data_IF_165287843481
#
_entry.id   IF_165287843481
#
_cell.length_a   1.000
_cell.length_b   1.000
_cell.length_c   1.000
_cell.angle_alpha   90.00
_cell.angle_beta   90.00
_cell.angle_gamma   90.00
#
_symmetry.space_group_name_H-M   'P 1'
#
loop_
_entity.id
_entity.type
_entity.pdbx_description
1 polymer ?
#
# COMPACT_ATOMS: atom_id res chain seq x y z
N UNK A 1 12.12 10.91 -7.22
CA UNK A 1 11.31 10.53 -6.70
C UNK A 1 10.76 9.95 -5.94
N UNK A 2 11.44 8.40 -5.93
CA UNK A 2 11.41 7.26 -5.01
C UNK A 2 11.67 7.71 -3.31
N UNK A 3 13.04 8.83 -3.62
CA UNK A 3 12.87 8.84 -1.84
C UNK A 3 11.83 9.74 -1.12
N UNK A 4 11.39 10.67 -1.64
CA UNK A 4 10.28 11.59 -0.54
C UNK A 4 9.06 10.84 -1.16
N UNK A 5 9.08 9.22 -1.81
CA UNK A 5 7.95 8.61 -1.48
C UNK A 5 8.05 7.31 -0.41
N UNK A 6 9.72 7.03 -0.42
CA UNK A 6 9.91 6.30 0.47
C UNK A 6 9.80 7.03 1.83
N UNK A 7 9.77 8.44 2.10
CA UNK A 7 9.85 8.83 3.54
C UNK A 7 8.45 8.90 3.86
N UNK A 8 7.65 9.09 2.93
CA UNK A 8 6.26 9.35 3.10
C UNK A 8 5.52 8.09 3.68
N UNK A 9 6.02 6.90 3.22
CA UNK A 9 5.82 5.62 3.38
C UNK A 9 6.23 5.17 4.84
N UNK A 10 7.49 5.38 5.01
CA UNK A 10 7.99 5.11 6.45
C UNK A 10 7.54 6.40 7.49
N UNK A 11 6.96 7.26 7.33
CA UNK A 11 5.90 8.32 8.09
C UNK A 11 4.50 7.87 8.34
N UNK A 12 4.19 7.10 7.53
CA UNK A 12 3.00 6.31 7.58
C UNK A 12 3.23 5.45 8.36
N UNK A 13 4.36 4.63 8.31
CA UNK A 13 4.36 3.06 9.03
C UNK A 13 4.41 3.58 10.28
N UNK A 14 5.41 4.67 11.15
CA UNK A 14 5.07 5.63 11.69
C UNK A 14 3.65 5.77 12.69
N UNK A 15 2.89 6.33 11.89
CA UNK A 15 1.64 6.23 12.59
C UNK A 15 1.03 5.01 13.37
N UNK A 16 1.20 3.54 12.15
CA UNK A 16 0.94 2.43 12.90
C UNK A 16 1.42 2.03 14.12
N UNK A 17 2.82 2.38 14.34
CA UNK A 17 3.37 2.02 15.86
C UNK A 17 3.06 2.90 16.58
N UNK A 18 3.01 4.26 16.36
CA UNK A 18 2.24 5.21 17.50
C UNK A 18 0.81 4.66 18.02
N UNK A 19 0.01 4.19 16.77
CA UNK A 19 -1.21 4.23 17.57
C UNK A 19 -1.20 2.82 18.11
N UNK A 20 -0.69 1.43 17.76
CA UNK A 20 -0.41 0.29 18.37
C UNK A 20 0.31 0.73 19.47
N UNK A 21 1.26 1.53 20.10
CA UNK A 21 2.02 1.62 21.52
C UNK A 21 1.10 2.62 22.38
N UNK A 22 -0.15 3.61 21.51
CA UNK A 22 -1.00 4.12 22.90
C UNK A 22 -1.97 2.64 23.19
N UNK A 23 -2.52 2.00 21.98
CA UNK A 23 -3.06 1.20 22.97
C UNK A 23 -2.99 0.08 23.10
N UNK A 24 -2.03 -0.41 23.31
CA UNK A 24 -0.89 -1.13 24.51
C UNK A 24 -1.08 -0.76 25.86
N UNK A 25 -0.85 0.83 25.57
CA UNK A 25 -1.14 1.70 26.58
C UNK A 25 -2.42 1.91 27.62
N UNK A 26 -3.27 1.40 26.68
CA UNK A 26 -4.93 1.71 27.43
C UNK A 26 -5.71 0.00 27.49
N UNK A 27 -4.94 -1.01 26.69
CA UNK A 27 -5.44 -2.09 27.25
C UNK A 27 -5.05 -3.18 26.69
N UNK A 28 -5.20 -4.57 26.86
CA UNK A 28 -5.28 -6.22 25.95
C UNK A 28 -5.98 -5.91 25.32
N UNK A 29 -7.24 -5.62 25.85
CA UNK A 29 -8.60 -6.07 24.99
C UNK A 29 -8.80 -4.64 23.86
N UNK A 30 -8.27 -3.70 24.52
CA UNK A 30 -8.54 -1.94 23.00
C UNK A 30 -7.02 -2.61 22.08
N UNK A 31 -6.34 -3.38 21.95
CA UNK A 31 -4.88 -3.69 21.35
C UNK A 31 -5.55 -4.69 20.71
N UNK A 32 -6.36 -5.84 20.76
CA UNK A 32 -6.62 -6.99 19.97
C UNK A 32 -7.54 -6.50 19.27
N UNK A 33 -8.62 -5.67 19.82
CA UNK A 33 -9.60 -4.46 18.96
C UNK A 33 -9.20 -4.14 18.16
N UNK A 34 -8.07 -2.91 18.07
CA UNK A 34 -7.77 -2.24 17.30
C UNK A 34 -6.92 -3.06 16.41
N UNK A 35 -6.39 -3.92 16.42
CA UNK A 35 -5.52 -4.63 15.83
C UNK A 35 -6.48 -5.54 14.39
N UNK A 36 -7.45 -5.68 14.78
CA UNK A 36 -8.52 -7.09 13.93
C UNK A 36 -9.49 -5.63 12.95
N UNK A 37 -10.07 -5.06 14.14
CA UNK A 37 -10.82 -3.42 13.20
C UNK A 37 -10.05 -2.74 12.24
N UNK A 38 -8.47 -3.18 12.19
CA UNK A 38 -7.06 -2.00 11.40
C UNK A 38 -7.46 -2.93 10.48
N UNK A 39 -7.39 -4.50 10.34
CA UNK A 39 -7.09 -5.41 9.26
C UNK A 39 -8.25 -5.06 8.58
N UNK A 40 -10.02 -5.22 9.06
CA UNK A 40 -10.90 -4.69 8.63
C UNK A 40 -11.23 -3.30 7.49
N UNK A 41 -10.74 -2.41 8.22
CA UNK A 41 -10.70 -1.34 7.60
C UNK A 41 -9.31 -0.64 6.60
N UNK A 42 -8.63 -1.70 6.60
CA UNK A 42 -7.05 -1.70 5.59
C UNK A 42 -8.29 -2.39 4.34
N UNK A 43 -8.56 -3.85 4.64
CA UNK A 43 -9.31 -4.63 3.24
C UNK A 43 -9.93 -3.55 2.52
N UNK A 44 -11.09 -3.02 3.33
CA UNK A 44 -11.64 -2.00 2.47
C UNK A 44 -11.29 -0.54 1.70
N UNK A 45 -10.46 -0.15 2.51
CA UNK A 45 -9.25 0.92 1.87
C UNK A 45 -8.46 0.85 0.67
N UNK A 46 -8.26 -0.52 0.50
CA UNK A 46 -7.33 -0.83 -0.67
C UNK A 46 -8.30 -1.19 -1.73
N UNK A 47 -9.77 -0.74 -1.74
CA UNK A 47 -10.33 -0.48 -3.17
C UNK A 47 -9.88 0.78 -3.08
N UNK A 48 -9.80 1.45 -2.83
CA UNK A 48 -10.12 3.41 -2.89
C UNK A 48 -8.59 3.60 -3.27
N UNK A 49 -7.69 2.94 -2.88
CA UNK A 49 -6.59 3.05 -3.11
C UNK A 49 -5.95 2.39 -4.99
N UNK A 50 -6.09 1.49 -4.68
CA UNK A 50 -5.92 0.54 -5.73
C UNK A 50 -6.60 1.66 -7.03
N UNK A 51 -7.83 2.29 -7.38
CA UNK A 51 -7.92 3.44 -7.98
C UNK A 51 -7.56 4.44 -7.71
N UNK A 52 -6.88 5.20 -6.69
CA UNK A 52 -5.72 6.03 -7.12
C UNK A 52 -4.44 5.42 -7.63
N UNK A 53 -3.72 4.82 -7.44
CA UNK A 53 -2.99 4.07 -8.36
C UNK A 53 -3.21 4.42 -9.78
N UNK A 54 -4.35 3.41 -10.12
CA UNK A 54 -4.92 3.76 -11.61
C UNK A 54 -4.76 5.18 -12.18
N UNK A 55 -5.48 5.94 -11.67
CA UNK A 55 -5.76 7.28 -11.84
C UNK A 55 -4.13 8.15 -11.77
N UNK A 56 -3.42 7.82 -11.18
CA UNK A 56 -1.75 8.45 -10.85
C UNK A 56 -1.05 8.13 -12.56
N UNK A 57 -1.51 6.42 -12.68
CA UNK A 57 -0.65 5.96 -14.23
C UNK A 57 -1.55 7.51 -15.35
N UNK A 58 -2.73 7.80 -15.00
CA UNK A 58 -3.49 8.45 -16.08
C UNK A 58 -2.75 9.73 -15.89
N UNK A 59 -3.19 10.71 -14.88
CA UNK A 59 -2.66 11.78 -14.73
C UNK A 59 -0.74 12.05 -15.03
N UNK A 60 -0.09 11.03 -14.79
CA UNK A 60 1.26 10.91 -15.46
C UNK A 60 1.37 11.11 -16.82
N UNK A 61 0.29 10.24 -17.44
CA UNK A 61 0.42 10.60 -18.78
C UNK A 61 0.06 11.71 -19.61
N UNK A 62 -1.01 11.92 -19.47
CA UNK A 62 -1.40 13.48 -19.55
C UNK A 62 -0.18 14.55 -19.11
N UNK A 63 0.49 14.73 -17.78
CA UNK A 63 1.31 15.01 -17.48
C UNK A 63 2.73 15.13 -18.72
N UNK A 64 2.78 13.99 -19.04
CA UNK A 64 3.79 13.89 -19.95
C UNK A 64 3.44 14.18 -21.45
N UNK A 65 2.52 13.97 -21.78
CA UNK A 65 1.71 14.66 -23.16
C UNK A 65 1.75 16.31 -23.12
N UNK A 66 2.05 16.57 -21.96
CA UNK A 66 2.01 18.40 -21.80
C UNK A 66 0.76 18.95 -22.10
N UNK A 67 -0.96 17.69 -21.64
CA UNK A 67 -2.01 18.02 -21.82
C UNK A 67 -2.07 18.74 -19.99
N UNK A 68 -2.35 19.40 -19.49
CA UNK A 68 -1.60 20.04 -18.18
C UNK A 68 -3.54 19.84 -17.79
N UNK A 69 -4.14 20.60 -18.70
CA UNK A 69 -5.49 20.89 -18.39
C UNK A 69 -6.45 19.82 -18.07
N UNK A 70 -5.91 18.86 -18.95
CA UNK A 70 -6.83 17.60 -18.25
C UNK A 70 -6.42 16.64 -17.51
N UNK A 71 -4.97 16.88 -16.43
CA UNK A 71 -4.77 16.56 -15.45
C UNK A 71 -5.89 17.19 -14.32
N UNK A 72 -6.11 18.18 -14.25
CA UNK A 72 -7.14 18.45 -13.47
C UNK A 72 -8.66 17.75 -13.78
N UNK A 73 -8.77 17.55 -14.67
CA UNK A 73 -9.89 17.27 -15.79
C UNK A 73 -9.67 15.79 -14.91
N UNK A 74 -9.30 14.67 -14.85
CA UNK A 74 -8.97 13.21 -14.58
C UNK A 74 -9.19 13.50 -12.92
N UNK A 75 -7.96 14.50 -12.26
CA UNK A 75 -8.14 14.78 -10.72
C UNK A 75 -9.35 14.54 -10.05
N UNK A 76 -10.54 15.66 -10.92
CA UNK A 76 -11.48 15.84 -9.97
C UNK A 76 -12.81 14.92 -10.63
N UNK A 77 -12.82 14.36 -11.75
CA UNK A 77 -13.24 13.08 -11.92
C UNK A 77 -13.14 11.63 -11.07
N UNK A 78 -12.04 11.40 -10.92
CA UNK A 78 -11.27 10.42 -9.53
C UNK A 78 -11.67 10.96 -8.38
N UNK A 79 -11.66 12.01 -7.99
CA UNK A 79 -12.38 12.65 -6.85
C UNK A 79 -13.91 12.49 -6.88
N UNK A 80 -14.52 12.67 -7.90
CA UNK A 80 -16.20 12.76 -7.36
C UNK A 80 -16.36 10.81 -7.73
N UNK A 81 -15.44 10.00 -7.93
CA UNK A 81 -15.78 8.74 -8.14
C UNK A 81 -15.23 8.15 -6.69
N UNK A 82 -14.44 8.43 -6.00
CA UNK A 82 -13.41 8.41 -4.33
C UNK A 82 -14.67 8.77 -3.58
N UNK A 83 -14.99 9.91 -3.83
CA UNK A 83 -16.43 10.74 -2.72
C UNK A 83 -17.59 9.56 -2.75
N UNK A 84 -17.89 9.41 -3.71
CA UNK A 84 -18.68 8.01 -3.68
C UNK A 84 -18.83 6.86 -3.54
N UNK A 85 -17.65 6.38 -3.98
CA UNK A 85 -17.33 4.99 -2.83
C UNK A 85 -16.95 5.19 -1.84
N UNK A 86 -16.62 6.19 -1.38
CA UNK A 86 -16.88 6.59 0.09
C UNK A 86 -17.55 6.48 0.87
N UNK A 87 -18.79 7.14 0.53
CA UNK A 87 -20.17 7.27 0.98
C UNK A 87 -20.96 5.66 0.88
N UNK A 88 -20.84 5.11 0.14
CA UNK A 88 -21.15 3.74 -0.46
C UNK A 88 -20.85 2.90 0.85
N UNK A 89 -19.16 3.30 1.07
CA UNK A 89 -18.61 2.03 1.72
C UNK A 89 -18.76 2.40 3.36
N UNK A 90 -19.22 3.97 3.48
CA UNK A 90 -19.53 4.57 4.73
C UNK A 90 -21.02 4.03 4.95
N UNK A 91 -21.88 4.14 4.51
CA UNK A 91 -23.02 3.11 4.33
C UNK A 91 -23.01 1.63 4.89
N UNK A 92 -22.61 1.15 3.83
CA UNK A 92 -22.11 -0.36 4.01
C UNK A 92 -21.50 -0.92 5.07
N UNK A 93 -20.38 0.02 5.96
CA UNK A 93 -19.99 -0.27 7.05
C UNK A 93 -20.86 0.30 8.02
N UNK A 94 -21.45 1.25 8.44
CA UNK A 94 -22.72 1.46 9.11
C UNK A 94 -23.72 0.65 9.20
N UNK A 95 -23.82 -0.26 7.99
CA UNK A 95 -25.17 -1.21 7.84
C UNK A 95 -24.62 -2.38 8.35
N UNK A 96 -23.12 -2.66 7.83
CA UNK A 96 -23.01 -4.68 8.04
C UNK A 96 -21.67 -4.50 8.72
N UNK A 97 -20.82 -3.61 9.66
CA UNK A 97 -19.76 -4.21 9.70
C UNK A 97 -19.82 -4.58 11.51
N UNK A 98 -21.29 -4.10 12.30
CA UNK A 98 -20.99 -5.49 13.15
C UNK A 98 -21.39 -6.75 13.17
N UNK A 99 -22.14 -7.11 11.91
CA UNK A 99 -22.59 -8.43 11.56
C UNK A 99 -21.29 -9.16 11.15
N UNK A 100 -20.18 -8.37 10.43
CA UNK A 100 -19.32 -8.62 9.79
C UNK A 100 -18.19 -9.36 10.85
N UNK A 101 -17.98 -8.16 11.80
CA UNK A 101 -17.02 -8.59 13.00
C UNK A 101 -17.72 -9.74 13.67
N UNK A 102 -18.72 -9.33 14.26
CA UNK A 102 -19.67 -11.12 14.62
C UNK A 102 -19.08 -11.71 14.78
N UNK A 103 -18.98 -12.14 13.26
CA UNK A 103 -18.63 -13.57 12.77
C UNK A 103 -17.26 -13.94 12.47
N UNK A 104 -16.20 -12.96 12.77
CA UNK A 104 -14.99 -12.45 13.08
C UNK A 104 -14.20 -12.79 14.63
N UNK A 105 -15.03 -12.49 15.48
CA UNK A 105 -14.37 -12.14 16.71
C UNK A 105 -15.38 -13.16 17.76
N UNK A 106 -14.80 -13.90 18.48
CA UNK A 106 -15.65 -15.03 19.57
C UNK A 106 -15.34 -13.77 20.84
N UNK A 107 -14.49 -13.46 21.10
CA UNK A 107 -14.60 -12.51 22.93
C UNK A 107 -15.69 -11.13 22.31
N UNK A 108 -16.64 -11.26 23.16
CA UNK A 108 -17.66 -10.19 23.44
C UNK A 108 -17.12 -8.79 23.52
N UNK A 109 -16.04 -8.54 24.71
CA UNK A 109 -15.57 -7.72 25.09
C UNK A 109 -14.10 -6.85 23.68
N UNK A 110 -13.73 -7.52 23.24
CA UNK A 110 -13.15 -7.36 22.20
C UNK A 110 -14.42 -7.06 20.73
N UNK A 111 -14.84 -7.54 20.54
CA UNK A 111 -16.08 -7.14 19.45
C UNK A 111 -16.65 -5.84 20.02
N UNK A 112 -16.90 -5.33 20.91
CA UNK A 112 -17.46 -3.98 21.16
C UNK A 112 -16.88 -3.10 21.23
N UNK A 113 -15.27 -3.53 21.46
CA UNK A 113 -14.32 -1.87 21.09
C UNK A 113 -14.09 -2.01 19.68
N UNK A 114 -13.95 -3.51 18.98
CA UNK A 114 -13.61 -3.45 17.35
C UNK A 114 -14.83 -2.30 16.90
N UNK A 115 -16.07 -2.79 17.35
CA UNK A 115 -17.10 -1.83 16.58
C UNK A 115 -17.42 -0.61 16.84
N UNK A 116 -16.96 -0.18 18.32
CA UNK A 116 -16.66 1.12 18.49
C UNK A 116 -15.81 1.63 17.70
N UNK A 117 -14.63 1.08 17.30
CA UNK A 117 -13.32 1.73 16.90
C UNK A 117 -14.26 1.92 15.20
N UNK A 118 -14.35 0.93 14.37
CA UNK A 118 -15.25 0.69 13.16
C UNK A 118 -15.80 2.26 13.02
N UNK A 119 -16.58 2.25 13.63
CA UNK A 119 -17.72 2.85 13.93
C UNK A 119 -17.29 4.66 13.73
N UNK A 120 -16.22 5.07 14.15
CA UNK A 120 -15.75 6.20 14.64
C UNK A 120 -15.10 6.23 13.06
N UNK A 121 -14.41 5.35 13.06
CA UNK A 121 -13.05 5.15 11.62
C UNK A 121 -13.16 5.23 10.65
N UNK A 122 -14.30 4.99 10.21
CA UNK A 122 -14.76 5.00 8.56
C UNK A 122 -15.57 6.45 8.23
N UNK A 123 -15.61 7.65 9.36
CA UNK A 123 -15.50 8.92 8.88
C UNK A 123 -14.41 9.34 8.11
N UNK A 124 -12.82 8.60 8.26
CA UNK A 124 -11.83 8.83 7.52
C UNK A 124 -11.82 8.36 6.39
N UNK A 125 -12.52 7.61 5.13
CA UNK A 125 -12.70 7.25 4.35
C UNK A 125 -12.44 8.40 3.49
N UNK A 126 -13.70 9.44 3.56
CA UNK A 126 -13.96 11.20 2.95
C UNK A 126 -12.50 11.48 2.85
N UNK A 127 -11.74 11.15 4.11
CA UNK A 127 -10.21 12.56 3.94
C UNK A 127 -9.51 11.70 3.43
N UNK A 128 -9.42 9.85 3.83
CA UNK A 128 -8.19 9.22 2.98
C UNK A 128 -8.13 8.67 2.01
N UNK A 129 -9.77 8.97 0.86
CA UNK A 129 -9.52 9.12 -0.59
C UNK A 129 -9.12 9.67 -1.30
N UNK A 130 -9.64 11.35 -0.50
CA UNK A 130 -9.34 13.06 -1.04
C UNK A 130 -7.78 12.99 -0.82
N UNK A 131 -6.92 12.80 -0.29
CA UNK A 131 -5.98 12.31 0.20
C UNK A 131 -5.00 11.79 -1.04
N UNK A 132 -5.33 10.70 -0.96
CA UNK A 132 -4.73 9.76 -1.60
C UNK A 132 -5.07 10.06 -3.39
N UNK A 133 -6.18 11.32 -3.96
CA UNK A 133 -6.06 12.15 -4.94
C UNK A 133 -5.19 12.83 -4.83
N UNK A 134 -4.70 13.70 -4.13
CA UNK A 134 -3.80 14.61 -3.87
C UNK A 134 -2.44 13.45 -4.08
N UNK A 135 -2.23 12.68 -3.44
CA UNK A 135 -1.25 11.75 -3.33
C UNK A 135 -0.64 11.36 -5.10
N UNK A 136 -2.02 11.25 -5.93
CA UNK A 136 -2.00 10.37 -7.19
C UNK A 136 -1.24 11.54 -8.33
N UNK A 137 -1.78 12.55 -8.12
CA UNK A 137 -1.22 14.07 -8.60
C UNK A 137 -0.37 14.24 -8.13
N UNK A 138 0.55 14.56 -6.69
CA UNK A 138 1.84 14.64 -6.76
C UNK A 138 2.75 13.67 -7.58
N UNK A 139 2.16 12.54 -7.41
CA UNK A 139 3.29 11.17 -7.77
C UNK A 139 3.45 11.13 -9.65
N UNK A 140 1.80 11.67 -10.25
CA UNK A 140 2.00 11.56 -11.49
C UNK A 140 2.22 12.97 -12.19
N UNK A 141 2.23 14.02 -11.61
CA UNK A 141 3.04 15.44 -12.31
C UNK A 141 4.37 15.25 -11.59
N UNK A 142 4.95 14.45 -11.08
CA UNK A 142 6.38 14.19 -10.51
C UNK A 142 7.02 14.85 -9.24
N UNK A 143 5.54 15.99 -8.34
CA UNK A 143 6.10 16.80 -7.70
C UNK A 143 6.09 16.06 -6.06
N UNK A 144 6.92 14.94 -5.79
CA UNK A 144 6.86 14.08 -4.75
C UNK A 144 7.64 14.76 -3.61
N UNK A 145 7.86 15.81 -3.44
CA UNK A 145 8.60 16.40 -1.94
C UNK A 145 7.28 16.88 -1.23
N UNK A 146 6.25 17.50 -1.57
CA UNK A 146 4.64 17.64 -0.75
C UNK A 146 4.33 16.30 -0.35
N UNK A 147 4.49 14.90 -0.93
CA UNK A 147 4.32 14.02 0.04
C UNK A 147 5.10 13.78 1.30
N UNK A 148 6.64 13.79 1.05
CA UNK A 148 7.41 13.90 2.68
C UNK A 148 6.98 15.17 3.89
N UNK A 149 6.55 16.30 3.47
CA UNK A 149 6.13 17.40 3.72
C UNK A 149 4.65 16.89 4.52
N UNK A 150 3.54 16.58 3.72
CA UNK A 150 2.52 15.86 4.32
C UNK A 150 2.12 14.97 5.75
N UNK A 151 2.92 14.13 4.95
CA UNK A 151 3.60 13.16 5.96
C UNK A 151 4.05 13.26 6.97
N UNK A 152 4.69 14.06 7.27
CA UNK A 152 5.03 14.74 8.59
C UNK A 152 3.99 15.59 9.21
N UNK A 153 3.48 15.88 8.67
CA UNK A 153 2.15 16.77 9.21
C UNK A 153 1.15 15.96 9.65
N UNK A 154 0.81 14.75 9.20
CA UNK A 154 0.01 13.63 9.28
C UNK A 154 0.29 13.09 10.57
N UNK A 155 1.26 12.77 10.80
CA UNK A 155 2.13 11.94 11.84
C UNK A 155 2.43 12.72 12.79
N UNK A 156 2.24 14.11 12.81
CA UNK A 156 2.39 15.12 14.15
C UNK A 156 1.31 15.16 14.39
N UNK A 157 0.10 15.43 13.62
CA UNK A 157 -0.92 15.40 14.03
C UNK A 157 -1.65 14.29 14.69
N UNK A 158 -1.85 13.00 13.98
CA UNK A 158 -1.81 11.89 14.81
C UNK A 158 -1.84 11.65 15.75
N UNK A 159 -0.33 11.92 16.08
CA UNK A 159 0.22 11.22 17.78
C UNK A 159 -0.44 13.09 18.76
N UNK A 160 -0.84 14.07 18.49
CA UNK A 160 -1.07 14.78 19.06
C UNK A 160 -2.55 14.74 18.84
N UNK A 161 -3.37 14.60 18.07
CA UNK A 161 -4.75 14.37 18.39
C UNK A 161 -4.85 12.68 19.40
N UNK A 162 -4.41 11.36 19.06
CA UNK A 162 -4.51 10.31 20.03
C UNK A 162 -3.89 10.59 21.51
N UNK A 163 -2.73 11.57 21.36
CA UNK A 163 -2.11 11.93 22.61
C UNK A 163 -3.56 12.37 23.67
N UNK A 164 -4.42 13.32 22.75
CA UNK A 164 -5.12 13.86 23.77
C UNK A 164 -6.79 13.72 23.96
N UNK A 165 -7.09 12.42 22.59
CA UNK A 165 -8.25 11.63 22.87
C UNK A 165 -8.11 10.21 23.40
N UNK A 166 -7.29 9.86 23.47
CA UNK A 166 -7.03 8.42 23.96
C UNK A 166 -7.08 7.85 25.53
N UNK A 167 -5.98 9.45 25.71
CA UNK A 167 -6.12 9.52 26.98
C UNK A 167 -6.60 10.55 28.19
N UNK A 168 -7.69 11.42 27.16
CA UNK A 168 -8.29 12.41 28.12
C UNK A 168 -7.85 13.66 28.58
N UNK A 169 -6.87 14.14 27.36
CA UNK A 169 -5.70 15.37 28.05
C UNK A 169 -6.34 16.71 27.57
N UNK A 170 -6.05 17.67 28.24
CA UNK A 170 -6.74 19.17 27.47
C UNK A 170 -7.95 19.03 28.11
N UNK A 171 -8.55 18.90 29.53
CA UNK A 171 -9.56 18.83 29.44
C UNK A 171 -11.11 18.46 28.86
N UNK A 172 -10.57 17.20 27.77
CA UNK A 172 -11.69 16.22 27.16
C UNK A 172 -11.59 15.04 27.82
N UNK A 173 -12.89 14.24 27.86
CA UNK A 173 -12.68 12.85 28.35
C UNK A 173 -11.75 12.28 27.60
N UNK A 174 -11.15 10.81 27.98
CA UNK A 174 -10.68 9.90 27.80
C UNK A 174 -12.11 9.10 26.81
N UNK A 175 -11.33 9.10 25.30
CA UNK A 175 -12.16 8.16 24.80
C UNK A 175 -11.67 6.94 24.44
N UNK A 176 -10.45 6.58 24.56
CA UNK A 176 -9.83 4.91 24.82
C UNK A 176 -9.38 4.80 23.01
N UNK A 177 -10.19 3.29 22.74
CA UNK A 177 -9.89 2.98 21.22
C UNK A 177 -10.88 3.92 20.16
N UNK A 178 -12.29 4.52 21.01
CA UNK A 178 -12.53 5.57 19.73
C UNK A 178 -11.82 6.95 19.83
N UNK A 179 -11.28 7.01 20.48
CA UNK A 179 -9.94 8.34 20.59
C UNK A 179 -8.78 8.51 19.59
N UNK A 180 -8.62 7.10 19.31
CA UNK A 180 -7.44 6.58 18.47
C UNK A 180 -8.15 6.68 16.86
N UNK A 181 -9.59 6.44 16.65
CA UNK A 181 -10.08 6.36 15.55
C UNK A 181 -10.33 7.33 15.19
N UNK A 182 -11.10 8.69 16.06
CA UNK A 182 -11.38 9.88 15.51
C UNK A 182 -9.93 10.73 15.56
N UNK A 183 -8.82 10.56 16.25
CA UNK A 183 -7.70 10.93 16.04
C UNK A 183 -6.98 10.65 14.72
N UNK A 184 -7.44 9.60 14.03
CA UNK A 184 -6.08 8.91 13.04
C UNK A 184 -7.16 9.56 11.72
N UNK A 185 -8.58 9.49 12.01
CA UNK A 185 -9.74 10.58 11.12
C UNK A 185 -9.31 11.95 11.02
N UNK A 186 -9.05 12.84 12.11
CA UNK A 186 -8.74 13.59 11.95
C UNK A 186 -7.38 14.43 11.63
N UNK A 187 -6.75 13.44 11.94
CA UNK A 187 -4.67 13.73 11.25
C UNK A 187 -5.15 13.57 9.92
N UNK A 188 -6.39 12.71 8.94
CA UNK A 188 -5.91 12.77 7.86
C UNK A 188 -6.81 13.68 7.01
N UNK A 189 -7.73 14.48 7.85
CA UNK A 189 -8.49 15.06 7.58
C UNK A 189 -7.32 16.67 7.53
N UNK A 190 -6.30 16.84 8.67
CA UNK A 190 -5.07 17.80 8.41
C UNK A 190 -4.16 17.72 7.36
N UNK A 191 -4.33 16.27 6.75
CA UNK A 191 -3.39 16.19 6.04
C UNK A 191 -4.42 16.76 4.43
N UNK A 192 -5.33 16.20 4.36
CA UNK A 192 -6.18 16.99 3.17
C UNK A 192 -5.94 18.41 3.30
N UNK A 193 -6.59 19.04 4.38
CA UNK A 193 -5.96 20.36 4.48
C UNK A 193 -4.53 20.51 4.10
N UNK A 194 -3.58 20.33 4.57
CA UNK A 194 -2.43 20.63 3.68
C UNK A 194 -2.22 20.46 2.63
N UNK A 195 -2.96 19.46 1.69
CA UNK A 195 -2.48 19.37 0.36
C UNK A 195 -3.28 20.63 -0.30
N UNK A 196 -4.72 20.55 0.34
CA UNK A 196 -5.27 21.76 -0.13
C UNK A 196 -4.99 23.03 -0.10
N UNK A 197 -4.19 23.33 1.17
CA UNK A 197 -3.50 24.54 1.21
C UNK A 197 -2.19 24.72 0.54
N UNK A 198 -1.28 23.92 0.38
CA UNK A 198 -0.23 23.94 -0.37
C UNK A 198 -0.28 23.85 -2.10
N UNK A 199 -1.48 23.14 -2.66
CA UNK A 199 -1.64 23.03 -3.90
C UNK A 199 -2.14 24.34 -4.34
N UNK A 200 -2.86 25.33 -3.27
CA UNK A 200 -3.39 26.66 -3.91
C UNK A 200 -1.80 27.70 -3.40
N UNK A 201 -1.48 27.32 -2.78
CA UNK A 201 -0.20 28.30 -2.45
C UNK A 201 0.83 28.16 -3.25
N UNK A 202 1.30 27.19 -3.81
CA UNK A 202 2.87 26.12 -4.61
C UNK A 202 2.81 25.83 -5.68
N UNK A 203 1.57 25.63 -6.16
CA UNK A 203 1.28 25.22 -7.23
C UNK A 203 -0.04 26.13 -8.60
N UNK A 204 0.51 25.77 -9.56
CA UNK A 204 0.10 27.06 -10.62
C UNK A 204 -1.03 25.60 -11.08
N UNK A 205 -2.49 25.77 -10.37
CA UNK A 205 -3.70 25.40 -10.30
C UNK A 205 -4.43 25.58 -11.74
N UNK A 206 -4.18 26.79 -12.46
CA UNK A 206 -4.58 27.01 -13.77
C UNK A 206 -3.92 26.49 -14.66
N UNK A 207 -2.59 26.32 -14.69
CA UNK A 207 -2.21 25.49 -15.51
C UNK A 207 -2.50 24.38 -15.72
N UNK A 208 -2.82 23.50 -14.23
CA UNK A 208 -2.76 22.06 -14.51
C UNK A 208 -4.56 22.14 -14.63
N UNK A 209 -5.10 23.02 -14.40
CA UNK A 209 -7.06 22.95 -14.72
C UNK A 209 -7.54 22.53 -13.33
N UNK A 210 -6.79 22.69 -12.23
CA UNK A 210 -7.69 22.83 -11.19
C UNK A 210 -8.15 23.62 -10.21
N UNK A 211 -8.53 25.31 -11.14
CA UNK A 211 -9.00 26.19 -10.57
C UNK A 211 -10.77 25.91 -10.78
N UNK A 212 -10.99 24.85 -11.20
CA UNK A 212 -12.70 25.15 -12.22
C UNK A 212 -13.12 23.87 -11.51
N UNK A 213 -14.00 23.26 -11.00
CA UNK A 213 -14.57 21.49 -10.75
C UNK A 213 -15.02 21.90 -12.15
N UNK A 214 -14.77 20.67 -12.74
CA UNK A 214 -15.60 20.11 -14.17
C UNK A 214 -16.83 19.47 -13.44
N UNK A 215 -17.84 20.01 -14.98
CA UNK A 215 -18.99 19.31 -14.66
C UNK A 215 -18.48 17.40 -14.42
N UNK A 216 -19.54 16.74 -13.79
CA UNK A 216 -19.13 15.16 -14.22
C UNK A 216 -19.39 14.89 -15.43
N UNK A 217 -18.71 14.15 -16.02
CA UNK A 217 -18.27 13.70 -17.38
C UNK A 217 -18.13 12.01 -17.37
N UNK A 218 -19.33 11.02 -17.43
CA UNK A 218 -19.45 9.63 -17.59
C UNK A 218 -18.90 9.43 -18.54
N UNK A 219 -18.26 9.93 -19.96
CA UNK A 219 -17.53 9.21 -20.75
C UNK A 219 -16.04 9.30 -20.18
N UNK A 220 -15.36 10.29 -19.45
CA UNK A 220 -14.36 10.45 -18.95
C UNK A 220 -13.91 9.54 -17.49
N UNK A 221 -14.97 8.96 -16.90
CA UNK A 221 -15.44 8.14 -15.77
C UNK A 221 -14.99 6.81 -15.87
N UNK A 222 -15.71 6.57 -17.43
CA UNK A 222 -15.37 5.37 -17.69
C UNK A 222 -14.28 5.22 -18.21
N UNK A 223 -13.40 5.92 -18.77
CA UNK A 223 -12.02 5.86 -19.15
C UNK A 223 -11.47 5.68 -18.29
N UNK A 224 -11.57 6.54 -16.90
CA UNK A 224 -10.41 6.42 -15.84
C UNK A 224 -10.61 4.93 -15.34
N UNK A 225 -11.64 4.36 -15.33
CA UNK A 225 -12.49 3.16 -14.56
C UNK A 225 -11.63 1.74 -15.67
N UNK A 226 -11.60 2.21 -16.40
CA UNK A 226 -11.17 0.99 -17.71
C UNK A 226 -9.59 0.49 -17.52
N UNK A 227 -9.01 1.73 -16.65
CA UNK A 227 -7.70 1.62 -16.27
C UNK A 227 -7.85 0.90 -14.43
N UNK A 228 -8.29 1.73 -13.91
CA UNK A 228 -8.12 1.58 -12.35
C UNK A 228 -8.87 0.14 -11.96
N UNK A 229 -9.72 0.01 -12.29
CA UNK A 229 -10.38 -1.57 -12.08
C UNK A 229 -9.41 -2.86 -11.76
N UNK A 230 -8.41 -2.67 -13.06
CA UNK A 230 -8.02 -3.85 -13.18
C UNK A 230 -6.91 -3.94 -11.83
N UNK A 231 -6.66 -2.52 -11.79
CA UNK A 231 -5.59 -2.15 -10.25
C UNK A 231 -6.37 -2.92 -9.11
N UNK A 232 -7.43 -2.03 -8.99
CA UNK A 232 -8.64 -2.16 -7.57
C UNK A 232 -8.25 -4.00 -7.56
N UNK A 233 -9.04 -4.34 -8.37
CA UNK A 233 -9.43 -6.24 -8.54
C UNK A 233 -7.99 -6.77 -8.47
N UNK A 234 -6.74 -6.65 -8.34
CA UNK A 234 -5.68 -6.94 -8.35
C UNK A 234 -5.17 -6.53 -6.80
N UNK A 235 -5.01 -5.88 -6.51
CA UNK A 235 -4.79 -5.00 -4.96
C UNK A 235 -5.65 -6.06 -4.21
N UNK A 236 -7.04 -6.33 -4.14
CA UNK A 236 -7.44 -7.19 -3.79
C UNK A 236 -7.26 -8.90 -3.60
N UNK A 237 -6.66 -9.37 -5.11
CA UNK A 237 -6.77 -10.86 -5.23
C UNK A 237 -5.70 -10.74 -4.54
N UNK A 238 -4.04 -9.74 -4.64
CA UNK A 238 -2.89 -10.26 -3.95
C UNK A 238 -2.96 -10.63 -2.98
N UNK A 239 -3.86 -9.27 -2.36
CA UNK A 239 -3.83 -9.61 -0.45
C UNK A 239 -4.64 -10.85 -0.13
N UNK A 240 -5.27 -11.04 -0.82
CA UNK A 240 -5.94 -12.44 -0.21
C UNK A 240 -5.45 -13.69 -0.52
N UNK A 241 -4.68 -13.68 -1.86
CA UNK A 241 -3.29 -14.47 -2.06
C UNK A 241 -1.92 -14.91 -0.99
N UNK A 242 -1.80 -13.52 -0.54
CA UNK A 242 -0.73 -13.39 0.57
C UNK A 242 -1.48 -14.13 2.10
N UNK A 243 -2.48 -13.27 2.85
CA UNK A 243 -3.43 -14.52 3.24
C UNK A 243 -3.24 -15.75 3.67
N UNK A 244 -3.74 -16.27 2.49
CA UNK A 244 -4.04 -17.67 2.45
C UNK A 244 -2.86 -18.25 2.29
N UNK A 245 -1.45 -17.65 1.88
CA UNK A 245 -0.54 -18.38 2.44
C UNK A 245 -0.24 -18.25 3.98
N UNK A 246 -0.52 -17.45 4.74
CA UNK A 246 -0.25 -17.21 6.11
C UNK A 246 -1.45 -18.20 6.73
N UNK A 247 -2.43 -18.73 6.08
CA UNK A 247 -2.97 -19.75 6.75
C UNK A 247 -3.06 -20.89 6.69
N UNK A 248 -1.98 -21.22 5.26
CA UNK A 248 -1.37 -22.60 4.51
C UNK A 248 -0.24 -23.10 6.07
N UNK A 249 0.57 -21.71 6.74
CA UNK A 249 1.88 -21.96 7.62
C UNK A 249 1.08 -21.93 8.62
N UNK A 250 -0.05 -21.54 9.33
CA UNK A 250 -0.74 -21.66 10.09
C UNK A 250 -0.78 -23.22 10.59
N UNK A 251 -1.08 -23.68 8.98
CA UNK A 251 -1.49 -25.43 9.65
C UNK A 251 -0.12 -26.08 10.00
N UNK A 252 0.88 -25.49 9.89
CA UNK A 252 1.96 -26.30 10.41
C UNK A 252 2.46 -26.07 11.63
N UNK A 253 1.87 -25.13 12.29
CA UNK A 253 1.91 -25.26 13.97
C UNK A 253 2.11 -23.64 14.31
N UNK A 254 1.99 -23.66 15.44
CA UNK A 254 2.15 -22.20 15.99
C UNK A 254 3.51 -21.64 16.12
N UNK A 255 4.33 -22.36 16.21
CA UNK A 255 5.88 -22.32 15.80
C UNK A 255 5.89 -22.04 14.67
N UNK A 256 5.87 -22.11 13.57
CA UNK A 256 5.86 -21.84 12.13
C UNK A 256 5.26 -20.91 11.86
N UNK A 257 4.19 -20.24 12.57
CA UNK A 257 3.69 -19.23 12.00
C UNK A 257 4.08 -17.69 12.76
N UNK A 258 4.80 -18.19 14.22
CA UNK A 258 5.87 -17.06 14.83
C UNK A 258 6.96 -16.89 14.00
N UNK A 259 7.57 -17.78 13.65
CA UNK A 259 8.73 -17.45 12.86
C UNK A 259 8.57 -16.87 11.19
N UNK A 260 7.56 -17.28 10.61
CA UNK A 260 6.51 -16.83 9.59
C UNK A 260 6.44 -15.06 10.06
N UNK A 261 5.33 -15.09 10.85
CA UNK A 261 5.54 -13.33 11.15
C UNK A 261 6.96 -12.58 11.21
N UNK A 262 7.78 -12.91 12.07
CA UNK A 262 9.20 -12.25 12.61
C UNK A 262 9.59 -11.76 11.21
N UNK A 263 9.47 -13.02 9.99
CA UNK A 263 10.27 -12.73 8.78
C UNK A 263 9.81 -11.86 7.92
N UNK A 264 7.95 -11.92 8.38
CA UNK A 264 7.19 -10.42 8.09
C UNK A 264 7.74 -9.45 8.66
N UNK A 265 7.94 -8.91 9.51
CA UNK A 265 7.74 -8.12 10.38
C UNK A 265 9.19 -7.34 9.39
N UNK A 266 10.34 -8.27 9.90
CA UNK A 266 11.76 -7.50 8.85
C UNK A 266 11.33 -7.47 7.96
N UNK A 267 11.12 -8.04 7.37
CA UNK A 267 10.56 -7.28 5.44
C UNK A 267 9.82 -6.69 5.15
N UNK A 268 9.75 -6.26 6.12
CA UNK A 268 8.25 -4.76 6.13
C UNK A 268 9.19 -3.77 5.34
N UNK A 269 10.21 -3.20 6.16
CA UNK A 269 11.23 -2.17 6.00
C UNK A 269 11.70 -1.82 4.27
N UNK A 270 12.39 -3.17 4.08
CA UNK A 270 13.05 -3.35 2.58
C UNK A 270 11.84 -3.48 2.13
N UNK A 271 10.52 -3.83 2.26
CA UNK A 271 9.24 -4.24 1.28
C UNK A 271 9.02 -2.62 1.00
N UNK A 272 8.37 -1.95 1.62
CA UNK A 272 8.48 -0.31 1.53
C UNK A 272 9.43 0.58 0.37
N UNK A 273 10.59 0.16 0.97
CA UNK A 273 11.59 0.70 -0.26
C UNK A 273 11.46 0.27 -1.56
N UNK A 274 11.42 -0.98 -1.39
CA UNK A 274 10.76 -1.70 -2.83
C UNK A 274 9.59 -1.09 -3.56
N UNK A 275 8.30 -0.73 -3.16
CA UNK A 275 7.30 -0.31 -3.39
C UNK A 275 7.48 1.33 -3.60
N UNK A 276 7.92 2.29 -3.00
CA UNK A 276 8.49 3.76 -3.46
C UNK A 276 9.39 3.79 -4.74
N UNK A 277 10.30 3.06 -4.92
CA UNK A 277 10.64 2.53 -6.50
C UNK A 277 9.65 1.98 -7.53
N UNK A 278 9.12 0.97 -7.28
CA UNK A 278 7.90 0.67 -7.62
C UNK A 278 6.77 1.69 -8.23
N UNK A 279 6.66 2.26 -7.39
CA UNK A 279 5.50 3.39 -7.86
C UNK A 279 6.13 4.81 -8.24
N UNK A 280 7.25 5.05 -8.13
CA UNK A 280 7.86 6.03 -9.17
C UNK A 280 7.96 5.53 -10.04
N UNK A 281 8.95 4.35 -10.73
CA UNK A 281 8.76 3.54 -12.19
C UNK A 281 7.54 3.98 -12.66
N UNK A 282 6.01 3.50 -12.51
CA UNK A 282 5.27 3.74 -12.77
C UNK A 282 4.58 4.78 -13.06
N UNK A 283 4.82 5.96 -13.00
CA UNK A 283 4.81 7.71 -13.11
C UNK A 283 6.08 7.96 -14.10
N UNK A 284 6.82 7.66 -13.99
CA UNK A 284 7.97 7.97 -14.97
C UNK A 284 7.80 7.60 -16.22
N UNK A 285 7.23 5.98 -16.43
CA UNK A 285 7.09 5.04 -17.36
C UNK A 285 6.08 5.66 -18.40
N UNK A 286 4.88 6.00 -17.42
CA UNK A 286 3.50 6.99 -18.09
C UNK A 286 4.33 8.25 -18.54
N UNK A 287 5.05 8.90 -17.69
CA UNK A 287 5.61 10.26 -17.95
C UNK A 287 6.06 10.38 -19.35
N UNK A 288 7.44 9.59 -19.78
CA UNK A 288 7.70 8.97 -20.78
C UNK A 288 7.18 9.40 -22.46
N UNK A 289 5.97 7.91 -21.82
CA UNK A 289 5.45 7.09 -22.95
C UNK A 289 4.51 8.58 -23.50
N UNK A 290 4.23 9.31 -22.57
CA UNK A 290 2.98 10.39 -22.97
C UNK A 290 4.21 11.65 -23.51
N UNK A 291 5.30 11.71 -23.38
CA UNK A 291 6.38 12.65 -23.68
C UNK A 291 6.95 11.80 -25.50
N UNK A 292 6.40 11.24 -25.60
CA UNK A 292 6.98 10.36 -26.80
C UNK A 292 8.08 9.69 -26.82
N UNK A 293 8.86 9.44 -25.25
CA UNK A 293 10.19 8.89 -25.76
C UNK A 293 10.16 7.69 -25.32
N UNK A 294 9.21 6.44 -25.90
CA UNK A 294 9.35 5.58 -25.57
C UNK A 294 10.72 4.03 -25.66
N UNK A 295 11.83 4.63 -26.68
CA UNK A 295 12.75 4.24 -26.96
C UNK A 295 13.81 4.32 -25.21
N UNK A 296 13.79 5.18 -24.67
CA UNK A 296 14.69 5.72 -23.28
C UNK A 296 13.92 4.80 -22.27
N UNK A 297 12.92 4.38 -22.53
CA UNK A 297 11.45 3.73 -21.47
C UNK A 297 12.42 2.47 -20.69
N UNK A 298 12.64 1.81 -21.44
CA UNK A 298 13.83 0.48 -21.16
C UNK A 298 15.34 0.35 -20.43
N UNK A 299 15.77 2.03 -21.03
CA UNK A 299 17.04 2.49 -19.79
C UNK A 299 16.99 3.24 -18.42
N UNK A 300 15.43 3.49 -18.82
CA UNK A 300 14.70 4.25 -17.23
C UNK A 300 14.57 3.04 -16.09
N UNK A 301 13.42 2.33 -16.96
CA UNK A 301 13.75 1.16 -16.11
C UNK A 301 14.90 0.42 -15.49
N UNK A 302 15.34 0.08 -16.03
CA UNK A 302 17.26 -0.29 -16.03
C UNK A 302 17.52 0.40 -14.30
N UNK A 303 17.95 1.52 -15.03
CA UNK A 303 18.08 2.38 -13.86
C UNK A 303 17.60 2.50 -12.56
N UNK A 304 16.17 2.52 -12.55
CA UNK A 304 15.50 2.49 -11.62
C UNK A 304 15.78 1.24 -10.49
N UNK A 305 15.60 0.21 -11.39
CA UNK A 305 16.21 -1.38 -10.82
C UNK A 305 17.56 -1.41 -9.89
N UNK A 306 18.36 -0.77 -10.32
CA UNK A 306 19.53 -0.68 -9.99
C UNK A 306 19.96 0.77 -9.00
N UNK A 307 19.18 1.45 -9.27
CA UNK A 307 18.91 2.19 -7.83
C UNK A 307 18.25 1.96 -6.94
N UNK A 308 17.03 1.35 -7.10
CA UNK A 308 16.66 0.89 -6.15
C UNK A 308 17.33 -0.83 -5.25
N UNK A 309 17.86 -1.81 -6.17
CA UNK A 309 19.18 -2.60 -5.48
C UNK A 309 20.25 -1.51 -4.29
N UNK A 310 20.51 -0.46 -5.01
CA UNK A 310 21.69 0.17 -4.15
C UNK A 310 21.01 0.85 -3.19
N UNK A 311 19.51 0.93 -2.72
CA UNK A 311 19.48 0.63 -1.93
C UNK A 311 18.66 -0.19 -0.52
N UNK A 312 18.28 -1.01 -1.35
CA UNK A 312 17.48 -1.89 -0.45
C UNK A 312 18.88 -2.71 0.09
N UNK A 313 20.08 -3.31 -1.33
CA UNK A 313 21.02 -4.18 -0.74
C UNK A 313 21.49 -4.41 0.34
N UNK A 314 22.23 -2.59 1.04
CA UNK A 314 22.79 -2.43 2.45
C UNK A 314 22.03 -2.89 3.14
N UNK A 315 20.72 -2.92 3.64
CA UNK A 315 19.92 -3.08 4.43
C UNK A 315 19.90 -4.64 4.50
N UNK A 316 19.80 -5.18 3.31
CA UNK A 316 19.35 -6.87 3.52
C UNK A 316 20.96 -7.48 4.01
N UNK A 317 21.78 -6.82 3.28
CA UNK A 317 22.89 -7.17 4.11
C UNK A 317 23.17 -7.28 5.20
N UNK A 318 23.01 -6.41 6.08
CA UNK A 318 22.91 -6.43 7.29
C UNK A 318 22.28 -7.38 7.96
N UNK A 319 20.73 -7.33 7.68
CA UNK A 319 19.99 -8.16 8.42
C UNK A 319 20.75 -10.12 7.82
N UNK A 320 21.27 -9.80 6.92
CA UNK A 320 21.86 -10.99 6.60
C UNK A 320 22.73 -11.24 7.54
N UNK A 321 23.81 -10.48 7.88
CA UNK A 321 24.80 -10.70 8.31
C UNK A 321 24.47 -11.01 9.78
N UNK A 322 23.93 -10.14 10.57
CA UNK A 322 23.34 -9.96 11.89
C UNK A 322 21.92 -10.76 12.25
N UNK A 323 21.25 -11.78 11.42
CA UNK A 323 19.82 -11.83 12.02
C UNK A 323 19.23 -12.25 12.72
N UNK A 324 19.47 -12.52 14.19
CA UNK A 324 19.02 -13.32 15.03
C UNK A 324 19.23 -11.42 16.19
N UNK A 325 20.28 -10.42 15.30
CA UNK A 325 19.74 -8.69 16.17
C UNK A 325 18.71 -8.35 15.74
N UNK A 326 18.17 -8.62 14.77
CA UNK A 326 17.28 -7.86 14.29
C UNK A 326 15.39 -9.01 14.56
N UNK A 327 15.92 -10.26 15.08
CA UNK A 327 14.66 -11.14 15.41
C UNK A 327 14.51 -10.81 17.35
N UNK A 328 15.82 -10.13 17.43
CA UNK A 328 15.61 -10.52 19.19
C UNK A 328 15.06 -8.63 19.31
N UNK A 329 14.52 -8.15 18.22
CA UNK A 329 13.47 -6.79 18.36
C UNK A 329 12.21 -7.33 18.92
N UNK A 330 11.65 -8.34 18.41
CA UNK A 330 10.77 -9.03 18.44
C UNK A 330 10.44 -10.29 19.60
N UNK A 331 11.10 -10.64 19.53
CA UNK A 331 11.17 -11.82 20.89
C UNK A 331 12.52 -12.30 21.44
N UNK A 332 12.54 -12.80 22.91
CA UNK A 332 13.70 -12.75 23.16
C UNK A 332 14.05 -14.75 23.79
N UNK A 333 12.57 -15.25 23.10
CA UNK A 333 13.05 -16.79 23.16
C UNK A 333 13.99 -17.50 22.34
N UNK A 334 15.15 -17.51 22.87
CA UNK A 334 16.10 -18.09 22.10
C UNK A 334 15.99 -19.07 21.12
N UNK A 335 14.84 -20.31 21.49
CA UNK A 335 15.10 -21.09 20.38
C UNK A 335 14.16 -20.94 19.34
N UNK A 336 13.64 -19.63 19.51
CA UNK A 336 12.68 -19.32 18.32
C UNK A 336 13.76 -17.87 17.35
N UNK A 337 14.11 -17.60 18.06
CA UNK A 337 15.91 -16.88 17.27
C UNK A 337 16.10 -17.64 16.77
N UNK A 338 16.89 -18.65 16.87
CA UNK A 338 17.76 -19.41 16.28
C UNK A 338 16.67 -20.31 15.30
N UNK A 339 15.64 -20.85 15.63
CA UNK A 339 14.54 -21.53 14.08
C UNK A 339 14.58 -20.46 13.09
N UNK A 340 14.15 -19.04 13.29
CA UNK A 340 13.59 -17.94 12.64
C UNK A 340 15.11 -17.40 11.62
N UNK A 341 16.25 -17.56 12.13
CA UNK A 341 17.49 -17.64 10.87
C UNK A 341 17.57 -17.64 9.59
N UNK A 342 17.07 -19.13 9.40
CA UNK A 342 17.51 -19.92 8.23
C UNK A 342 16.46 -18.97 7.31
N UNK A 343 14.74 -18.93 7.63
CA UNK A 343 13.72 -17.99 7.33
C UNK A 343 14.21 -16.90 6.98
N UNK A 344 15.02 -16.21 7.61
CA UNK A 344 15.57 -14.64 7.42
C UNK A 344 15.94 -14.40 6.19
N UNK A 345 17.15 -15.64 6.38
CA UNK A 345 17.82 -15.80 4.90
C UNK A 345 17.34 -15.98 3.62
N UNK A 346 16.30 -16.88 3.73
CA UNK A 346 15.35 -16.91 2.63
C UNK A 346 14.71 -15.68 2.36
N UNK A 347 14.22 -15.58 2.98
CA UNK A 347 13.24 -13.91 2.90
C UNK A 347 14.51 -12.71 2.05
N UNK A 348 15.86 -12.93 2.50
CA UNK A 348 16.75 -11.74 2.15
C UNK A 348 16.97 -11.86 0.76
N UNK A 349 17.20 -13.06 0.39
CA UNK A 349 17.65 -14.12 -1.16
C UNK A 349 16.16 -13.91 -1.86
N UNK A 350 15.16 -13.61 -1.41
CA UNK A 350 14.02 -13.52 -2.70
C UNK A 350 13.42 -12.01 -2.98
N UNK A 351 14.48 -11.41 -2.07
CA UNK A 351 14.83 -9.45 -2.87
C UNK A 351 15.13 -9.51 -4.16
N UNK A 352 16.74 -10.73 -4.36
CA UNK A 352 17.39 -10.73 -5.75
C UNK A 352 16.13 -10.72 -6.93
N UNK A 353 15.01 -11.07 -6.46
CA UNK A 353 13.93 -11.35 -7.79
C UNK A 353 13.06 -10.24 -7.66
N UNK A 354 12.54 -9.97 -6.46
CA UNK A 354 11.62 -9.14 -6.01
C UNK A 354 11.87 -7.74 -6.11
N UNK A 355 12.78 -7.07 -5.82
CA UNK A 355 13.21 -5.40 -6.68
C UNK A 355 13.11 -5.49 -7.95
N UNK A 356 13.55 -5.96 -8.91
CA UNK A 356 13.40 -6.18 -10.65
C UNK A 356 11.85 -6.97 -10.40
N UNK A 357 10.99 -7.48 -10.07
CA UNK A 357 9.82 -7.93 -10.60
C UNK A 357 8.90 -6.67 -9.98
N UNK A 358 9.12 -6.11 -9.05
CA UNK A 358 7.86 -4.93 -8.73
C UNK A 358 8.47 -3.79 -9.51
N UNK A 359 9.41 -3.66 -9.80
CA UNK A 359 9.57 -2.48 -10.31
C UNK A 359 9.04 -2.58 -11.79
N UNK A 360 10.05 -4.03 -12.37
CA UNK A 360 9.31 -3.78 -13.83
C UNK A 360 7.78 -4.50 -13.75
N UNK A 361 7.21 -4.91 -13.09
CA UNK A 361 5.38 -4.77 -12.81
C UNK A 361 4.67 -3.81 -12.82
N UNK A 362 4.99 -2.88 -12.03
CA UNK A 362 4.88 -1.16 -11.89
C UNK A 362 4.94 -0.54 -13.21
N UNK A 363 5.97 -1.12 -13.71
CA UNK A 363 6.19 -0.18 -15.09
C UNK A 363 5.35 -0.51 -16.24
N UNK A 364 4.99 -1.85 -16.19
CA UNK A 364 4.15 -2.36 -16.99
C UNK A 364 2.47 -1.76 -16.62
N UNK A 365 2.44 -1.47 -15.42
CA UNK A 365 0.96 -0.91 -14.89
C UNK A 365 0.98 0.83 -15.45
N UNK A 366 2.32 1.44 -15.31
CA UNK A 366 2.92 2.40 -15.99
C UNK A 366 2.93 2.76 -17.62
N UNK A 367 2.59 1.80 -18.06
CA UNK A 367 2.44 2.05 -19.76
C UNK A 367 0.56 1.88 -20.07
N UNK A 368 0.09 1.90 -19.04
CA UNK A 368 -1.44 2.12 -18.96
C UNK A 368 -2.63 0.55 -19.32
N UNK A 369 -1.70 -0.65 -19.44
CA UNK A 369 -1.92 -1.67 -19.58
C UNK A 369 -2.11 -2.63 -18.25
N UNK A 370 -2.34 -1.95 -17.71
CA UNK A 370 -3.35 -2.50 -16.38
C UNK A 370 -4.00 -4.14 -16.50
N UNK A 371 -4.86 -4.07 -17.38
CA UNK A 371 -5.43 -5.13 -17.67
C UNK A 371 -4.79 -6.29 -17.93
N UNK A 372 -3.46 -6.04 -18.28
CA UNK A 372 -2.10 -6.95 -19.09
C UNK A 372 -1.61 -7.10 -17.89
N UNK A 373 -1.28 -6.54 -16.93
CA UNK A 373 -0.74 -6.28 -15.77
C UNK A 373 -1.26 -7.37 -14.44
N UNK A 374 -2.69 -7.09 -14.50
CA UNK A 374 -3.00 -7.92 -13.85
C UNK A 374 -3.43 -9.81 -14.43
N UNK A 375 -3.49 -9.57 -15.43
CA UNK A 375 -3.11 -10.95 -15.97
C UNK A 375 -2.01 -11.83 -16.17
N UNK A 376 -1.03 -10.56 -15.74
CA UNK A 376 0.36 -11.53 -15.61
C UNK A 376 0.37 -11.82 -14.56
N UNK A 377 0.07 -11.04 -13.57
CA UNK A 377 0.03 -11.37 -12.09
C UNK A 377 -0.70 -12.32 -11.65
N UNK A 378 -1.80 -12.54 -12.26
CA UNK A 378 -2.56 -13.84 -11.64
C UNK A 378 -1.76 -15.32 -12.23
N UNK A 379 -1.57 -14.98 -13.65
CA UNK A 379 -0.70 -16.41 -14.44
C UNK A 379 0.50 -16.70 -13.28
N UNK A 380 1.11 -15.97 -12.58
CA UNK A 380 2.40 -15.64 -11.39
C UNK A 380 1.45 -16.24 -10.03
N UNK A 381 0.65 -15.79 -9.72
CA UNK A 381 -0.47 -16.24 -8.42
C UNK A 381 -1.00 -17.50 -8.42
N UNK A 382 -1.67 -18.04 -9.47
CA UNK A 382 -2.07 -19.33 -9.79
C UNK A 382 -0.26 -20.48 -9.60
N UNK A 383 1.06 -20.00 -9.68
CA UNK A 383 2.11 -20.90 -9.57
C UNK A 383 2.54 -20.75 -8.10
N UNK A 384 2.37 -19.86 -8.09
CA UNK A 384 2.57 -19.36 -6.34
C UNK A 384 1.81 -20.24 -5.53
N UNK A 385 0.37 -20.34 -5.53
CA UNK A 385 -0.95 -21.29 -5.17
C UNK A 385 -0.46 -22.82 -5.52
N UNK A 386 -0.09 -22.73 -6.39
CA UNK A 386 0.02 -24.27 -6.43
C UNK A 386 1.47 -24.76 -6.01
N UNK A 387 2.71 -24.27 -5.60
CA UNK A 387 3.70 -23.98 -5.54
C UNK A 387 3.34 -24.09 -3.56
N UNK A 388 2.79 -23.46 -3.14
CA UNK A 388 2.47 -23.47 -1.66
C UNK A 388 1.46 -24.30 -1.18
N UNK A 389 0.61 -24.90 -2.01
CA UNK A 389 -0.39 -26.00 -1.56
C UNK A 389 0.37 -27.08 -1.31
N UNK A 390 1.53 -27.02 -2.62
CA UNK A 390 2.50 -28.64 -2.69
C UNK A 390 3.47 -28.82 -1.83
N UNK A 391 4.21 -27.21 -1.37
CA UNK A 391 5.22 -27.56 -0.49
C UNK A 391 4.65 -26.47 1.13
N UNK A 392 3.45 -26.17 1.38
CA UNK A 392 3.47 -26.35 2.79
C UNK A 392 2.11 -26.90 2.95
N UNK A 393 1.26 -27.71 2.36
CA UNK A 393 -0.32 -28.25 2.70
C UNK A 393 -0.49 -29.72 2.25
N UNK A 394 0.61 -29.98 1.21
CA UNK A 394 1.05 -31.67 1.05
C UNK A 394 2.32 -32.18 1.37
N UNK A 395 3.40 -31.48 1.37
CA UNK A 395 4.47 -32.31 1.99
C UNK A 395 5.13 -31.41 3.65
N UNK A 396 4.53 -30.71 3.75
CA UNK A 396 4.68 -29.81 5.51
C UNK A 396 6.15 -30.14 5.61
N UNK A 397 6.69 -29.40 4.90
CA UNK A 397 8.19 -28.82 4.95
C UNK A 397 7.95 -27.54 5.61
N UNK A 398 9.81 -27.05 6.48
CA UNK A 398 10.01 -25.98 7.19
C UNK A 398 9.51 -24.51 6.60
N UNK A 399 9.19 -24.07 7.36
CA UNK A 399 8.50 -22.70 7.15
C UNK A 399 9.76 -21.53 5.99
N UNK A 400 11.16 -22.69 6.24
CA UNK A 400 11.96 -21.72 5.11
C UNK A 400 11.72 -22.00 4.09
N UNK A 401 11.39 -23.25 4.04
CA UNK A 401 10.85 -23.70 2.23
C UNK A 401 9.67 -23.08 1.49
N UNK A 402 8.78 -22.53 2.86
CA UNK A 402 7.22 -22.01 2.26
C UNK A 402 8.13 -20.73 2.23
N UNK A 403 8.26 -19.84 2.76
CA UNK A 403 9.15 -18.45 1.93
C UNK A 403 9.94 -18.42 0.69
N UNK A 404 10.18 -19.62 0.20
CA UNK A 404 10.57 -20.09 -1.29
C UNK A 404 10.23 -19.83 -2.19
N UNK A 405 8.79 -19.43 -1.91
CA UNK A 405 7.51 -19.10 -2.73
C UNK A 405 7.60 -17.78 -3.33
N UNK A 406 7.76 -16.84 -2.42
CA UNK A 406 8.56 -15.44 -2.93
C UNK A 406 9.51 -15.57 -3.82
N UNK A 407 10.19 -16.30 -3.63
CA UNK A 407 11.41 -16.66 -4.69
C UNK A 407 10.60 -17.11 -5.87
N UNK A 408 9.88 -17.75 -6.01
CA UNK A 408 9.48 -17.94 -7.47
C UNK A 408 8.16 -17.38 -8.11
N UNK A 409 7.35 -16.89 -6.95
CA UNK A 409 6.54 -15.45 -7.56
C UNK A 409 7.21 -14.02 -8.69
N UNK A 410 8.54 -14.22 -7.51
CA UNK A 410 9.72 -13.12 -7.69
C UNK A 410 9.80 -13.36 -9.57
N UNK A 411 10.46 -14.49 -9.57
CA UNK A 411 10.72 -15.26 -10.78
C UNK A 411 10.04 -15.38 -12.01
N UNK A 412 8.98 -15.45 -11.58
CA UNK A 412 8.00 -15.56 -12.86
C UNK A 412 7.98 -13.81 -13.30
N UNK A 413 6.92 -13.17 -12.43
CA UNK A 413 6.90 -11.63 -12.26
C UNK A 413 7.84 -11.28 -13.24
N UNK A 414 9.02 -11.52 -12.87
CA UNK A 414 10.29 -10.94 -13.68
C UNK A 414 10.34 -11.08 -14.81
N UNK A 415 10.20 -12.70 -15.16
CA UNK A 415 9.81 -13.26 -16.43
C UNK A 415 8.93 -12.53 -17.27
N UNK A 416 7.70 -12.98 -16.89
CA UNK A 416 6.43 -12.09 -17.41
C UNK A 416 6.66 -10.92 -17.74
N UNK A 417 6.60 -10.33 -16.95
CA UNK A 417 6.31 -8.52 -17.20
C UNK A 417 7.93 -8.42 -18.13
N UNK A 418 8.86 -8.63 -17.75
CA UNK A 418 10.19 -8.23 -18.40
C UNK A 418 9.96 -8.85 -19.98
N UNK A 419 8.97 -10.24 -20.37
CA UNK A 419 8.73 -11.04 -21.60
C UNK A 419 7.95 -9.75 -22.61
N UNK A 420 6.88 -9.19 -21.44
CA UNK A 420 6.00 -8.15 -21.95
C UNK A 420 6.50 -6.86 -22.46
N UNK A 421 7.31 -6.41 -21.28
CA UNK A 421 8.24 -5.20 -21.89
C UNK A 421 9.08 -5.45 -23.19
N UNK A 422 9.64 -6.42 -23.16
CA UNK A 422 10.91 -6.73 -25.00
C UNK A 422 9.88 -6.79 -25.98
N UNK A 423 8.54 -7.21 -25.74
CA UNK A 423 8.04 -6.59 -27.01
C UNK A 423 7.24 -6.05 -27.53
N UNK A 424 7.13 -4.78 -26.78
CA UNK A 424 7.22 -4.02 -27.14
C UNK A 424 5.57 -3.49 -27.73
N UNK A 425 4.63 -4.43 -27.66
CA UNK A 425 3.37 -4.03 -27.55
C UNK A 425 2.65 -2.58 -27.24
N UNK A 426 3.27 -2.46 -26.15
CA UNK A 426 2.74 -1.25 -25.21
C UNK A 426 3.02 0.19 -26.17
N UNK A 427 3.98 0.19 -26.94
CA UNK A 427 4.35 1.48 -27.42
C UNK A 427 3.24 2.31 -28.35
N UNK A 428 2.37 1.38 -28.60
CA UNK A 428 1.36 1.71 -29.76
C UNK A 428 0.11 2.25 -29.16
N UNK A 429 -0.16 1.90 -27.44
CA UNK A 429 -1.14 1.84 -26.80
C UNK A 429 -1.19 3.26 -26.03
N UNK A 430 -2.79 4.03 -26.91
CA UNK A 430 -2.95 5.22 -26.23
C UNK A 430 -4.10 4.81 -25.13
N UNK A 431 -4.47 5.75 -24.02
CA UNK A 431 -4.87 5.94 -22.93
C UNK A 431 -5.85 6.82 -22.72
#
# INVERSE_FOLDING_TARGET
MAYPILVSLLMEQMIVLTDTAFMGRVGEVELGAAAIAGVFYMVIFMAGHGFCVGTQILIARRNGERRYGEVGQVFYQGLYFLMALAAVLFVACQMYADEILSMMISSPNILAKAEDYIHWRVYGFFFAFAGGMFRSFYVGTTQTKTLTLNSIVMVLSNVAFNYVLVFGKCGLPALGIAGAAIGSSLAEFVSLLFFIGYTRAKIDCRHFGLSRFPALDIKRQRSILSVSMWVMVQSFVSLSTWFIFFVYIEHLGEESLAIANLARNISGLPFMMVIAFASAASSIVSNMIGAGQTDKVALAIRRHIWLAYLCVTPLLLVVAAFPQMFIRIYTDIPQLVDAAVPTVWVMCSAYTVLVPANVLFSSVSGTGDTRMAFWLEMAALVFYMIYNTWVVYIMRVDVMWAWTAEIVYGSLMFAFCGAYMRRGSWRRRSI
#
